data_IF_623744904223
#
_entry.id   IF_623744904223
#
_cell.length_a   1.000
_cell.length_b   1.000
_cell.length_c   1.000
_cell.angle_alpha   90.00
_cell.angle_beta   90.00
_cell.angle_gamma   90.00
#
_symmetry.space_group_name_H-M   'P 1'
#
loop_
_entity.id
_entity.type
_entity.pdbx_description
1 polymer ?
#
# COMPACT_ATOMS: atom_id res chain seq x y z
N UNK A 1 15.68 13.07 2.46
CA UNK A 1 15.88 11.97 3.11
C UNK A 1 14.50 11.10 3.62
N UNK A 2 14.37 10.05 3.59
CA UNK A 2 13.24 9.48 3.37
C UNK A 2 13.31 8.84 4.88
N UNK A 3 12.24 9.12 6.15
CA UNK A 3 12.04 8.46 7.26
C UNK A 3 12.19 7.07 7.36
N UNK A 4 12.50 6.13 8.23
CA UNK A 4 12.09 5.15 8.39
C UNK A 4 10.79 4.81 9.15
N UNK A 5 9.94 5.10 8.45
CA UNK A 5 8.39 4.89 8.58
C UNK A 5 8.03 3.84 7.57
N UNK A 6 7.17 2.82 8.25
CA UNK A 6 6.18 1.86 7.03
C UNK A 6 5.14 2.27 7.41
N UNK A 7 4.27 2.72 6.38
CA UNK A 7 2.91 2.64 6.60
C UNK A 7 2.14 1.71 5.74
N UNK A 8 0.84 1.08 6.42
CA UNK A 8 -0.02 0.10 5.74
C UNK A 8 -1.04 0.54 5.96
N UNK A 9 -1.56 0.19 4.90
CA UNK A 9 -2.96 0.82 4.85
C UNK A 9 -4.18 -0.03 4.54
N UNK A 10 -5.08 -0.47 5.81
CA UNK A 10 -6.43 -1.40 5.75
C UNK A 10 -7.31 -0.57 6.07
N UNK A 11 -8.65 -0.56 5.06
CA UNK A 11 -9.68 -0.19 5.28
C UNK A 11 -10.96 -0.70 4.59
N UNK A 12 -12.06 -0.61 5.58
CA UNK A 12 -13.10 -1.59 5.06
C UNK A 12 -13.28 -2.97 6.06
N UNK A 13 -13.89 -3.73 5.40
CA UNK A 13 -13.81 -4.81 6.30
C UNK A 13 -12.88 -5.90 7.30
N UNK A 14 -12.28 -5.74 8.23
CA UNK A 14 -11.32 -6.07 9.26
C UNK A 14 -11.30 -7.37 9.18
N UNK A 15 -12.29 -8.11 9.03
CA UNK A 15 -11.98 -9.65 9.11
C UNK A 15 -11.40 -10.42 7.56
N UNK A 16 -11.07 -9.24 6.74
CA UNK A 16 -9.99 -9.61 5.63
C UNK A 16 -8.81 -8.98 5.79
N UNK A 17 -8.82 -8.28 6.66
CA UNK A 17 -6.99 -7.85 6.70
C UNK A 17 -5.91 -8.78 6.73
N UNK A 18 -5.09 -8.79 5.65
CA UNK A 18 -3.81 -9.49 5.87
C UNK A 18 -3.03 -9.30 7.23
N UNK A 19 -3.34 -9.88 8.28
CA UNK A 19 -2.63 -9.61 9.53
C UNK A 19 -1.30 -10.50 9.15
N UNK A 20 -1.43 -11.68 8.42
CA UNK A 20 0.03 -12.79 8.37
C UNK A 20 0.67 -11.71 7.43
N UNK A 21 0.70 -11.20 6.27
CA UNK A 21 1.04 -10.40 5.56
C UNK A 21 1.63 -9.47 6.01
N UNK A 22 1.13 -8.24 6.55
CA UNK A 22 1.41 -7.57 7.35
C UNK A 22 2.78 -7.61 8.24
N UNK A 23 2.36 -8.94 8.98
CA UNK A 23 3.57 -9.33 9.86
C UNK A 23 4.87 -10.07 9.58
N UNK A 24 5.38 -9.79 7.94
CA UNK A 24 6.00 -9.93 7.22
C UNK A 24 6.52 -9.02 7.11
N UNK A 25 6.18 -7.26 6.79
CA UNK A 25 6.74 -6.34 6.41
C UNK A 25 7.60 -5.77 8.29
N UNK A 26 6.75 -6.43 9.62
CA UNK A 26 7.11 -5.92 10.84
C UNK A 26 8.26 -6.83 10.88
N UNK A 27 8.08 -8.18 10.59
CA UNK A 27 9.43 -8.78 10.95
C UNK A 27 10.75 -9.01 10.34
N UNK A 28 10.96 -7.81 8.92
CA UNK A 28 11.93 -7.64 8.00
C UNK A 28 12.63 -6.40 8.26
N UNK A 29 11.39 -5.28 9.55
CA UNK A 29 11.82 -4.07 9.83
C UNK A 29 12.21 -4.50 11.10
N UNK A 30 12.57 -4.61 12.03
CA UNK A 30 12.69 -4.36 13.58
C UNK A 30 13.10 -3.06 14.11
N UNK A 31 13.90 -2.23 13.08
CA UNK A 31 14.07 -1.20 13.26
C UNK A 31 13.78 0.15 13.18
N UNK A 32 12.33 0.02 12.30
CA UNK A 32 11.64 0.67 11.80
C UNK A 32 10.21 1.13 12.69
N UNK A 33 9.56 2.32 12.44
CA UNK A 33 8.16 2.63 12.89
C UNK A 33 7.52 1.55 11.76
N UNK A 34 6.21 1.02 12.11
CA UNK A 34 5.63 0.17 11.28
C UNK A 34 4.36 0.47 11.96
N UNK A 35 3.48 1.57 11.16
CA UNK A 35 2.31 2.34 11.28
C UNK A 35 1.11 1.39 10.49
N UNK A 36 0.18 0.85 10.94
CA UNK A 36 -0.71 0.04 10.27
C UNK A 36 -2.03 1.14 10.67
N UNK A 37 -2.52 1.82 9.22
CA UNK A 37 -3.67 2.72 9.46
C UNK A 37 -4.86 1.98 9.01
N UNK A 38 -6.09 2.01 9.60
CA UNK A 38 -7.17 1.96 9.88
C UNK A 38 -8.38 2.80 9.99
N UNK A 39 -9.66 1.41 9.82
CA UNK A 39 -11.02 2.76 9.76
C UNK A 39 -10.72 3.74 11.01
N UNK A 40 -10.54 3.17 12.43
CA UNK A 40 -10.04 4.25 13.47
C UNK A 40 -9.46 5.64 12.91
N UNK A 41 -8.30 5.50 12.07
CA UNK A 41 -7.66 7.01 11.57
C UNK A 41 -8.20 7.18 10.53
N UNK A 42 -9.16 6.54 9.60
CA UNK A 42 -9.92 7.76 9.01
C UNK A 42 -10.99 8.38 9.65
N UNK A 43 -11.52 7.82 10.66
CA UNK A 43 -12.35 9.09 11.49
C UNK A 43 -11.99 9.59 12.45
N UNK A 44 -10.75 9.28 13.06
CA UNK A 44 -10.12 10.09 13.92
C UNK A 44 -9.39 11.36 13.89
N UNK A 45 -8.50 11.00 12.21
CA UNK A 45 -7.49 12.27 11.89
C UNK A 45 -8.34 13.17 11.51
N UNK A 46 -7.40 14.07 11.51
CA UNK A 46 -7.82 15.60 10.18
C UNK A 46 -7.30 15.26 9.11
N UNK A 47 -8.23 15.17 7.87
CA UNK A 47 -7.95 14.91 6.43
C UNK A 47 -8.06 15.69 5.76
N UNK A 48 -7.07 16.55 4.54
CA UNK A 48 -7.37 17.50 3.73
C UNK A 48 -8.33 17.22 3.16
N UNK A 49 -8.27 15.58 2.42
CA UNK A 49 -9.29 15.38 1.42
C UNK A 49 -10.81 14.91 2.21
N UNK A 50 -10.70 15.50 3.53
CA UNK A 50 -11.76 14.76 4.10
C UNK A 50 -13.30 14.82 3.24
N UNK A 51 -13.42 15.77 2.38
CA UNK A 51 -14.97 15.53 1.93
C UNK A 51 -14.81 14.20 0.47
N UNK A 52 -13.23 14.25 -0.45
CA UNK A 52 -13.50 13.02 -0.60
C UNK A 52 -13.27 11.59 -0.39
N UNK A 53 -12.69 11.59 0.94
CA UNK A 53 -12.81 10.17 1.47
C UNK A 53 -13.46 9.90 1.56
N UNK A 54 -14.62 10.53 2.16
CA UNK A 54 -16.25 10.72 2.26
C UNK A 54 -17.16 10.09 1.22
N UNK A 55 -16.48 10.64 0.42
CA UNK A 55 -17.76 9.98 -1.27
C UNK A 55 -16.80 8.80 -1.60
N UNK A 56 -15.67 8.86 -1.23
CA UNK A 56 -15.20 7.44 -2.42
C UNK A 56 -15.37 6.37 -0.90
N UNK A 57 -15.53 6.47 0.33
CA UNK A 57 -16.01 5.75 0.94
C UNK A 57 -17.24 5.17 0.58
N UNK A 58 -18.07 5.48 0.00
CA UNK A 58 -19.64 5.36 -0.12
C UNK A 58 -19.45 4.13 -1.61
N UNK A 59 -18.11 4.03 -1.92
CA UNK A 59 -17.89 3.01 -3.25
C UNK A 59 -17.26 2.04 -3.32
N UNK A 60 -16.00 2.37 -2.80
CA UNK A 60 -14.35 1.72 -2.99
C UNK A 60 -13.34 1.98 -2.20
N UNK A 61 -13.34 1.09 -0.89
CA UNK A 61 -12.42 1.32 0.24
C UNK A 61 -10.83 1.19 -0.27
N UNK A 62 -10.12 0.31 -1.38
CA UNK A 62 -9.50 0.91 -2.06
C UNK A 62 -8.95 2.00 -2.74
N UNK A 63 -9.90 3.09 -3.02
CA UNK A 63 -9.87 4.40 -4.04
C UNK A 63 -9.65 5.17 -1.86
N UNK A 64 -10.21 4.91 -0.77
CA UNK A 64 -9.87 5.47 0.39
C UNK A 64 -8.37 5.44 0.65
N UNK A 65 -8.42 3.98 0.75
CA UNK A 65 -6.63 3.82 1.06
C UNK A 65 -5.87 4.40 0.35
N UNK A 66 -6.25 4.64 -1.09
CA UNK A 66 -5.03 5.17 -2.03
C UNK A 66 -5.31 6.96 -1.75
N UNK A 67 -6.12 7.30 -1.10
CA UNK A 67 -6.36 8.68 -0.81
C UNK A 67 -5.02 9.09 0.50
N UNK A 68 -6.05 8.16 1.10
CA UNK A 68 -5.27 8.28 2.96
C UNK A 68 -3.55 8.23 2.33
N UNK A 69 -2.77 7.41 1.70
CA UNK A 69 -1.65 6.76 1.19
C UNK A 69 -0.98 8.50 0.92
N UNK A 70 -1.40 9.36 -0.03
CA UNK A 70 -1.02 10.62 0.07
C UNK A 70 -1.03 11.50 1.02
N UNK A 71 -1.92 11.60 1.71
CA UNK A 71 -2.45 12.53 2.85
C UNK A 71 -0.58 11.90 3.91
N UNK A 72 -0.68 10.79 4.07
CA UNK A 72 0.45 10.17 5.07
C UNK A 72 1.34 10.68 4.52
N UNK A 73 1.63 10.34 3.54
CA UNK A 73 3.28 10.62 2.83
C UNK A 73 3.37 11.77 2.69
N UNK A 74 2.25 12.78 2.37
CA UNK A 74 2.69 14.27 3.05
C UNK A 74 3.12 14.84 4.11
N UNK A 75 2.38 14.28 5.14
CA UNK A 75 2.22 14.43 6.31
C UNK A 75 3.55 14.06 7.50
N UNK A 76 3.33 12.77 7.03
CA UNK A 76 4.60 11.88 8.00
C UNK A 76 5.90 11.91 6.80
N UNK A 77 5.93 11.19 5.25
CA UNK A 77 7.11 11.23 4.88
C UNK A 77 7.10 9.52 5.20
N UNK A 78 8.49 8.49 4.84
CA UNK A 78 8.00 7.45 4.96
C UNK A 78 7.72 6.76 3.97
N UNK A 79 7.83 5.23 3.97
CA UNK A 79 7.59 4.21 2.93
C UNK A 79 6.11 3.78 2.84
N UNK A 80 5.17 3.74 2.13
CA UNK A 80 4.14 3.01 1.87
C UNK A 80 4.12 2.14 1.02
N UNK A 81 3.63 0.73 1.57
CA UNK A 81 3.51 -0.61 0.75
C UNK A 81 2.10 -1.08 1.30
N UNK A 82 1.97 -2.21 -0.30
CA UNK A 82 0.97 -2.94 -0.31
C UNK A 82 0.22 -3.84 0.81
N UNK A 83 -0.85 -3.47 1.47
CA UNK A 83 -1.15 -4.30 2.53
C UNK A 83 -1.63 -6.01 2.17
N UNK A 84 -1.63 -6.09 0.83
CA UNK A 84 -1.72 -7.75 0.23
C UNK A 84 -0.70 -8.05 -0.18
N UNK A 85 0.21 -7.74 0.34
CA UNK A 85 2.22 -7.77 -0.22
C UNK A 85 3.01 -8.81 0.70
N UNK A 86 3.05 -9.97 0.19
CA UNK A 86 4.34 -10.76 1.10
C UNK A 86 5.71 -9.77 1.26
N UNK A 87 6.36 -9.68 2.27
CA UNK A 87 7.74 -9.21 2.61
C UNK A 87 8.87 -9.80 2.58
N UNK A 88 9.11 -9.83 1.90
CA UNK A 88 10.41 -10.76 1.59
C UNK A 88 12.50 -10.66 2.05
N UNK A 89 12.39 -9.63 2.19
CA UNK A 89 13.55 -8.76 2.57
C UNK A 89 13.49 -7.04 3.12
N UNK A 90 13.89 -6.79 4.13
CA UNK A 90 14.60 -5.29 4.61
C UNK A 90 14.10 -4.34 3.23
N UNK A 91 13.82 -3.22 3.13
CA UNK A 91 14.27 -2.34 2.32
C UNK A 91 15.97 -1.64 2.79
N UNK A 92 16.67 -1.45 1.77
CA UNK A 92 17.77 -1.11 1.47
C UNK A 92 17.83 0.69 1.83
N UNK A 93 19.33 0.85 2.95
CA UNK A 93 19.02 2.17 3.55
C UNK A 93 19.34 3.34 2.21
N UNK A 94 20.18 2.46 1.11
CA UNK A 94 20.33 3.45 -0.04
C UNK A 94 19.10 4.25 -0.64
N UNK A 95 17.71 3.30 -0.66
CA UNK A 95 16.78 3.50 -0.79
C UNK A 95 16.36 4.90 -0.32
N UNK A 96 16.79 4.88 1.20
CA UNK A 96 16.76 6.13 1.90
C UNK A 96 16.57 7.41 1.32
N UNK A 97 17.96 7.30 0.55
CA UNK A 97 18.89 8.64 0.42
C UNK A 97 18.28 9.58 -0.85
N UNK A 98 17.48 8.61 -1.38
CA UNK A 98 16.17 9.71 -2.33
C UNK A 98 15.70 10.71 -1.58
N UNK A 99 14.90 11.58 -2.37
CA UNK A 99 13.92 12.15 -1.91
C UNK A 99 12.46 11.78 -2.43
N UNK A 100 12.56 10.63 -3.12
CA UNK A 100 11.26 10.16 -3.43
C UNK A 100 11.80 8.75 -4.25
N UNK A 101 10.96 8.01 -4.04
CA UNK A 101 11.07 6.65 -4.72
C UNK A 101 9.98 5.75 -4.99
N UNK A 102 9.91 4.98 -6.22
CA UNK A 102 8.75 3.80 -6.22
C UNK A 102 9.74 3.24 -7.59
N UNK A 103 8.60 2.40 -8.27
CA UNK A 103 8.53 1.02 -8.94
C UNK A 103 8.36 1.22 -10.22
N UNK A 104 8.34 0.69 -11.42
CA UNK A 104 7.45 0.99 -12.73
C UNK A 104 6.51 -0.44 -11.83
N UNK A 105 5.35 -0.01 -12.77
CA UNK A 105 4.07 -1.15 -12.26
C UNK A 105 4.01 -3.10 -13.36
N UNK A 106 4.79 -2.46 -14.10
CA UNK A 106 5.22 -3.66 -15.10
C UNK A 106 6.02 -3.11 -16.50
N UNK A 107 6.99 -3.30 -16.96
CA UNK A 107 7.63 -2.32 -17.84
C UNK A 107 7.30 -3.29 -19.32
N UNK A 108 6.65 -4.46 -19.34
CA UNK A 108 5.98 -5.34 -20.53
C UNK A 108 4.60 -4.98 -20.52
N UNK A 109 3.93 -4.95 -19.67
CA UNK A 109 2.29 -4.93 -19.52
C UNK A 109 1.63 -3.84 -19.49
N UNK A 110 2.31 -2.52 -18.94
CA UNK A 110 2.40 -1.24 -18.33
C UNK A 110 3.14 -0.22 -18.60
N UNK A 111 3.75 -0.19 -20.01
CA UNK A 111 5.15 0.56 -20.41
C UNK A 111 4.85 2.24 -19.79
N UNK A 112 5.73 2.37 -18.88
CA UNK A 112 5.70 4.03 -18.40
C UNK A 112 4.88 4.48 -17.29
N UNK A 113 3.96 3.47 -16.87
CA UNK A 113 3.12 3.83 -15.80
C UNK A 113 4.11 3.41 -14.10
N UNK A 114 4.14 3.94 -13.11
CA UNK A 114 5.00 4.23 -11.87
C UNK A 114 3.61 3.47 -10.55
N UNK A 115 4.36 2.78 -10.28
CA UNK A 115 3.23 2.14 -8.95
C UNK A 115 2.69 2.62 -7.62
N UNK A 116 1.74 3.37 -7.51
CA UNK A 116 1.45 3.78 -6.85
C UNK A 116 1.18 3.17 -5.21
N UNK A 117 1.36 2.09 -5.11
CA UNK A 117 1.25 0.67 -4.16
C UNK A 117 2.79 0.48 -3.45
N UNK A 118 3.91 1.34 -3.68
CA UNK A 118 5.08 1.34 -3.13
C UNK A 118 5.90 2.77 -3.58
N UNK A 119 5.90 3.39 -2.74
CA UNK A 119 6.51 4.73 -2.62
C UNK A 119 7.15 5.38 -1.41
N UNK A 120 8.15 5.28 -1.51
CA UNK A 120 9.39 6.02 -0.51
C UNK A 120 9.16 7.50 -0.85
N UNK A 121 9.07 8.63 0.16
CA UNK A 121 8.80 9.52 -0.23
C UNK A 121 9.36 11.07 1.19
N UNK A 122 9.92 11.41 0.85
CA UNK A 122 10.47 12.82 2.03
C UNK A 122 9.05 13.62 2.72
N UNK A 123 8.68 13.76 3.73
CA UNK A 123 7.78 14.92 4.13
C UNK A 123 7.54 15.84 3.16
N UNK A 124 6.63 16.26 2.63
CA UNK A 124 6.11 17.51 1.59
C UNK A 124 6.50 17.30 0.63
N UNK A 125 7.28 16.15 0.14
CA UNK A 125 7.87 16.23 -1.18
C UNK A 125 6.87 16.50 -2.31
N UNK A 126 7.08 17.46 -3.29
CA UNK A 126 6.60 18.47 -4.49
C UNK A 126 5.14 17.75 -5.05
N UNK A 127 5.91 16.35 -5.50
CA UNK A 127 5.22 15.19 -6.26
C UNK A 127 3.39 14.75 -5.48
N UNK A 128 4.09 14.42 -4.07
CA UNK A 128 3.00 14.17 -3.01
C UNK A 128 2.05 15.43 -2.88
N UNK A 129 2.79 16.58 -2.54
CA UNK A 129 1.92 17.50 -1.89
C UNK A 129 1.18 17.87 -3.15
N UNK A 130 1.44 18.00 -4.51
CA UNK A 130 0.58 17.93 -5.65
C UNK A 130 -0.58 17.43 -5.92
N UNK A 131 -0.32 15.96 -5.92
CA UNK A 131 -1.16 14.90 -6.05
C UNK A 131 -2.21 15.28 -5.20
N UNK A 132 -1.83 15.61 -3.38
CA UNK A 132 -3.14 15.74 -2.64
C UNK A 132 -4.28 17.12 -2.58
N UNK A 133 -3.02 18.15 -3.00
CA UNK A 133 -3.56 19.55 -3.55
C UNK A 133 -4.70 19.09 -4.75
N UNK A 134 -4.75 18.23 -5.81
CA UNK A 134 -5.13 18.19 -7.30
C UNK A 134 -6.27 17.15 -6.37
N UNK A 135 -6.41 16.49 -5.69
CA UNK A 135 -7.57 15.83 -5.17
C UNK A 135 -8.07 16.46 -4.15
N UNK A 136 -7.97 17.13 -3.53
CA UNK A 136 -8.71 18.00 -2.53
C UNK A 136 -9.13 19.45 -3.10
N UNK A 137 -8.58 19.46 -4.56
CA UNK A 137 -9.22 20.84 -5.68
C UNK A 137 -10.46 19.79 -6.21
N UNK A 138 -11.28 18.45 -5.95
CA UNK A 138 -11.80 18.07 -6.91
C UNK A 138 -13.27 18.05 -6.03
N UNK A 139 -13.82 19.66 -6.90
CA UNK A 139 -15.39 19.90 -6.22
C UNK A 139 -16.53 18.54 -6.53
N UNK A 140 -16.48 18.38 -8.13
CA UNK A 140 -17.42 16.90 -8.07
C UNK A 140 -16.48 15.77 -7.93
N UNK A 141 -17.57 15.32 -6.58
CA UNK A 141 -16.50 14.04 -6.15
C UNK A 141 -17.26 13.34 -7.56
N UNK A 142 -18.60 12.83 -8.48
CA UNK A 142 -18.94 11.99 -9.50
C UNK A 142 -17.67 12.49 -10.51
N UNK A 143 -16.75 13.31 -10.33
CA UNK A 143 -14.94 12.96 -11.10
C UNK A 143 -14.41 11.73 -10.46
N UNK A 144 -14.17 11.82 -9.37
CA UNK A 144 -13.16 10.68 -8.62
C UNK A 144 -13.90 9.65 -9.09
N UNK A 145 -15.21 9.25 -9.17
CA UNK A 145 -16.15 7.97 -8.84
C UNK A 145 -16.47 7.44 -10.68
N UNK A 146 -16.42 8.91 -11.44
CA UNK A 146 -16.73 8.19 -12.93
C UNK A 146 -15.20 7.64 -13.50
N UNK A 147 -13.58 7.94 -12.88
CA UNK A 147 -12.68 7.51 -13.54
C UNK A 147 -12.30 6.65 -12.74
N UNK A 148 -11.45 5.62 -13.56
CA UNK A 148 -11.00 4.27 -12.63
C UNK A 148 -9.73 4.88 -11.52
N UNK A 149 -9.67 3.85 -10.46
CA UNK A 149 -9.28 4.57 -9.30
C UNK A 149 -7.33 4.78 -9.38
N UNK A 150 -6.92 4.06 -10.46
CA UNK A 150 -5.74 4.65 -10.82
C UNK A 150 -5.42 6.36 -11.46
N UNK A 151 -6.29 6.10 -12.35
CA UNK A 151 -6.22 7.75 -12.80
C UNK A 151 -6.73 8.85 -12.10
N UNK A 152 -7.38 8.40 -11.14
CA UNK A 152 -7.73 9.39 -10.27
C UNK A 152 -7.66 9.91 -8.93
N UNK A 153 -7.07 8.64 -8.32
CA UNK A 153 -5.74 9.08 -7.01
C UNK A 153 -4.71 7.82 -6.87
N UNK A 154 -4.58 6.55 -7.82
CA UNK A 154 -3.53 5.62 -8.08
C UNK A 154 -2.70 6.17 -8.91
N UNK A 155 -1.91 5.01 -9.72
CA UNK A 155 -0.73 4.51 -10.33
C UNK A 155 -0.80 5.57 -11.68
N UNK A 156 -1.64 6.01 -12.59
CA UNK A 156 -1.80 7.21 -13.54
C UNK A 156 -2.17 8.08 -12.93
N UNK A 157 -2.77 8.38 -11.57
CA UNK A 157 -2.59 9.87 -11.36
C UNK A 157 -0.85 10.02 -10.83
N UNK A 158 -0.33 9.24 -10.15
CA UNK A 158 1.26 9.60 -10.12
C UNK A 158 1.85 9.78 -11.00
N UNK A 159 1.91 8.84 -12.25
CA UNK A 159 2.93 8.75 -13.49
C UNK A 159 2.16 10.47 -13.78
N UNK A 160 1.10 10.59 -13.73
CA UNK A 160 0.93 11.82 -14.61
C UNK A 160 1.36 13.12 -13.99
N UNK A 161 1.32 13.48 -13.07
CA UNK A 161 2.05 14.24 -11.87
C UNK A 161 3.74 14.50 -12.21
N UNK A 162 3.78 13.48 -11.93
CA UNK A 162 5.24 13.07 -12.25
C UNK A 162 6.06 13.82 -13.91
N UNK A 163 5.06 12.95 -14.54
CA UNK A 163 5.46 13.30 -15.99
C UNK A 163 5.42 14.77 -16.42
N UNK A 164 4.25 15.67 -15.81
CA UNK A 164 3.77 17.17 -15.68
C UNK A 164 5.04 18.15 -15.33
N UNK A 165 5.52 17.92 -13.99
CA UNK A 165 6.10 18.04 -13.15
C UNK A 165 8.11 18.04 -13.94
N UNK A 166 8.15 17.24 -15.05
CA UNK A 166 9.42 16.42 -15.26
C UNK A 166 10.53 16.69 -14.67
N UNK A 167 10.05 15.76 -13.28
CA UNK A 167 10.98 15.89 -12.18
C UNK A 167 11.98 14.47 -12.31
N UNK A 168 13.25 15.07 -12.20
CA UNK A 168 14.40 14.02 -12.48
C UNK A 168 14.83 13.53 -11.36
N UNK A 169 14.20 14.00 -10.10
CA UNK A 169 14.88 13.37 -8.63
C UNK A 169 14.32 12.06 -8.58
N UNK A 170 12.78 11.95 -9.03
CA UNK A 170 12.52 10.55 -8.62
C UNK A 170 13.34 9.36 -8.75
N UNK A 171 13.54 8.67 -7.72
CA UNK A 171 14.03 7.53 -8.17
C UNK A 171 13.19 6.67 -8.92
N UNK A 172 13.43 5.98 -9.81
CA UNK A 172 12.70 4.75 -10.05
C UNK A 172 13.10 3.56 -10.41
N UNK A 173 12.45 2.29 -9.70
CA UNK A 173 13.09 1.00 -9.16
C UNK A 173 12.79 0.09 -10.54
N UNK A 174 13.21 -0.87 -10.83
CA UNK A 174 12.90 -1.50 -11.77
C UNK A 174 11.07 -2.42 -11.37
N UNK A 175 10.45 -3.08 -11.88
CA UNK A 175 9.00 -3.52 -11.75
C UNK A 175 9.38 -4.85 -10.07
N UNK A 176 10.24 -5.40 -10.93
CA UNK A 176 10.58 -6.59 -10.12
C UNK A 176 10.80 -6.76 -8.66
N UNK A 177 11.30 -5.68 -8.64
CA UNK A 177 11.57 -4.57 -6.77
C UNK A 177 10.42 -5.18 -5.79
N UNK A 178 9.48 -5.14 -6.19
CA UNK A 178 8.07 -5.23 -5.53
C UNK A 178 6.98 -5.85 -6.19
N UNK A 179 6.65 -5.85 -7.49
CA UNK A 179 5.81 -6.77 -8.39
C UNK A 179 6.83 -8.01 -9.64
N UNK A 180 7.62 -8.61 -8.50
CA UNK A 180 8.26 -9.95 -9.44
C UNK A 180 7.02 -10.67 -10.12
N UNK A 181 6.03 -10.94 -9.81
CA UNK A 181 5.05 -11.32 -10.48
C UNK A 181 3.55 -10.42 -10.93
N UNK A 182 3.28 -10.22 -12.24
CA UNK A 182 2.08 -9.39 -12.20
C UNK A 182 1.28 -10.34 -13.25
N UNK A 183 -0.18 -9.93 -12.93
CA UNK A 183 -1.29 -10.87 -13.56
C UNK A 183 -1.26 -10.61 -14.98
N UNK A 184 -0.72 -10.11 -15.53
CA UNK A 184 -0.66 -9.60 -17.15
C UNK A 184 0.80 -9.38 -17.96
N UNK A 185 1.64 -10.28 -16.85
CA UNK A 185 3.08 -10.24 -17.79
C UNK A 185 3.66 -11.62 -17.75
N UNK A 186 4.39 -11.91 -17.84
CA UNK A 186 5.78 -13.49 -17.29
C UNK A 186 6.11 -12.72 -16.26
N UNK A 187 6.51 -14.13 -15.23
CA UNK A 187 7.31 -14.02 -14.00
C UNK A 187 8.56 -13.59 -14.15
N UNK A 188 9.04 -12.81 -13.16
CA UNK A 188 10.73 -12.27 -13.26
C UNK A 188 11.47 -13.15 -12.73
N UNK A 189 12.24 -13.95 -13.33
CA UNK A 189 13.48 -14.79 -13.61
C UNK A 189 14.87 -14.19 -13.10
N UNK A 190 15.09 -13.17 -12.83
CA UNK A 190 17.17 -12.78 -13.00
C UNK A 190 17.07 -13.05 -11.57
N UNK A 191 17.90 -11.85 -10.99
CA UNK A 191 18.86 -12.22 -9.82
C UNK A 191 18.69 -11.02 -9.32
N UNK A 192 18.29 -9.83 -9.54
CA UNK A 192 17.98 -8.44 -8.87
C UNK A 192 16.80 -9.02 -7.71
N UNK A 193 17.11 -6.98 -7.01
CA UNK A 193 16.52 -7.25 -5.55
C UNK A 193 14.93 -7.93 -5.48
N UNK A 194 14.69 -8.36 -4.82
CA UNK A 194 13.26 -8.22 -4.73
C UNK A 194 13.08 -8.40 -2.92
N UNK A 195 12.27 -6.84 -2.94
CA UNK A 195 11.60 -6.84 -1.24
C UNK A 195 10.22 -7.44 -1.16
N UNK A 196 9.65 -7.62 -2.05
CA UNK A 196 8.00 -8.22 -1.79
C UNK A 196 7.55 -9.04 -2.96
N UNK A 197 6.29 -9.46 -3.11
CA UNK A 197 5.27 -9.94 -3.74
C UNK A 197 4.09 -9.48 -3.50
N UNK A 198 3.97 -8.17 -4.14
CA UNK A 198 1.81 -8.05 -4.23
C UNK A 198 1.32 -9.03 -4.54
N UNK A 199 0.21 -9.48 -3.56
CA UNK A 199 -0.83 -10.55 -4.42
C UNK A 199 -1.80 -10.09 -5.37
N UNK A 200 -2.37 -9.00 -5.95
CA UNK A 200 -3.53 -8.35 -6.82
C UNK A 200 -4.60 -8.51 -6.34
N UNK A 201 -4.87 -8.75 -4.68
CA UNK A 201 -5.80 -9.63 -4.10
C UNK A 201 -7.35 -8.92 -4.44
N UNK A 202 -7.26 -7.57 -5.00
CA UNK A 202 -8.62 -7.13 -5.78
C UNK A 202 -8.86 -7.26 -7.11
N UNK A 203 -7.82 -7.67 -7.53
CA UNK A 203 -7.71 -7.98 -9.14
C UNK A 203 -7.86 -9.55 -9.07
N UNK A 204 -7.66 -10.33 -8.46
CA UNK A 204 -7.32 -11.87 -8.79
C UNK A 204 -8.56 -12.55 -7.95
N UNK A 205 -9.52 -11.52 -7.13
CA UNK A 205 -10.74 -11.98 -6.77
C UNK A 205 -10.17 -13.29 -5.26
N UNK A 206 -9.14 -12.42 -4.72
CA UNK A 206 -8.82 -13.21 -3.28
C UNK A 206 -8.65 -12.55 -2.15
N UNK A 207 -9.36 -10.96 -2.14
CA UNK A 207 -10.17 -10.65 -1.04
C UNK A 207 -10.14 -11.13 0.37
N UNK A 208 -11.13 -12.12 0.23
CA UNK A 208 -11.87 -12.90 1.40
C UNK A 208 -10.80 -14.60 1.43
N UNK A 209 -10.24 -14.35 0.86
CA UNK A 209 -9.28 -15.48 1.27
C UNK A 209 -8.03 -14.85 2.17
N UNK A 210 -7.40 -13.46 2.32
CA UNK A 210 -6.70 -13.09 1.98
C UNK A 210 -6.14 -12.94 3.62
N UNK A 211 -7.02 -13.02 4.52
CA UNK A 211 -6.78 -12.93 5.68
C UNK A 211 -6.42 -14.32 6.67
N UNK A 212 -6.40 -15.71 5.93
CA UNK A 212 -6.25 -16.88 5.64
C UNK A 212 -4.93 -17.39 5.01
N UNK A 213 -4.24 -16.84 4.13
CA UNK A 213 -3.18 -16.82 3.74
C UNK A 213 -1.87 -16.90 4.48
N UNK A 214 -1.20 -18.24 3.93
CA UNK A 214 -0.22 -18.71 4.72
C UNK A 214 1.03 -17.77 4.22
N UNK A 215 1.85 -16.61 4.58
CA UNK A 215 3.11 -16.22 4.23
C UNK A 215 4.30 -17.78 3.76
N UNK A 216 4.48 -18.91 4.39
CA UNK A 216 5.42 -19.58 4.17
C UNK A 216 5.13 -20.41 2.99
N UNK A 217 3.77 -20.55 2.49
CA UNK A 217 3.23 -21.43 1.48
C UNK A 217 3.56 -20.49 0.05
N UNK A 218 3.37 -19.27 0.34
CA UNK A 218 3.05 -18.19 -0.89
C UNK A 218 4.82 -18.41 -1.11
N UNK A 219 5.81 -18.06 -0.33
CA UNK A 219 7.40 -18.52 -0.10
C UNK A 219 7.57 -19.58 -0.80
N UNK A 220 7.38 -20.84 -0.44
CA UNK A 220 7.43 -21.74 -1.22
C UNK A 220 6.97 -22.24 -2.67
N UNK A 221 5.74 -21.34 -3.28
CA UNK A 221 5.03 -21.40 -4.29
C UNK A 221 5.64 -20.46 -5.43
N UNK A 222 6.43 -19.24 -4.58
CA UNK A 222 7.69 -18.42 -5.11
C UNK A 222 9.00 -19.04 -5.96
N UNK A 223 9.30 -20.15 -4.69
CA UNK A 223 10.46 -20.64 -4.81
C UNK A 223 10.35 -21.91 -5.80
N UNK A 224 9.40 -22.24 -6.38
CA UNK A 224 9.30 -23.43 -7.10
C UNK A 224 9.39 -24.95 -5.96
N UNK A 225 9.34 -24.38 -4.95
CA UNK A 225 9.38 -25.65 -4.17
C UNK A 225 7.85 -26.22 -3.36
N UNK A 226 7.77 -27.13 -3.77
CA UNK A 226 6.40 -27.64 -2.76
C UNK A 226 6.94 -27.35 -1.21
N UNK A 227 5.72 -26.92 -0.47
CA UNK A 227 5.75 -26.18 0.86
C UNK A 227 6.20 -27.72 1.67
N UNK A 228 7.04 -28.30 2.39
CA UNK A 228 6.97 -29.00 3.28
C UNK A 228 6.04 -29.08 4.40
N UNK A 229 5.28 -29.62 4.51
CA UNK A 229 3.67 -29.63 6.01
C UNK A 229 4.82 -29.35 6.82
N UNK A 230 4.11 -27.85 7.20
CA UNK A 230 4.37 -26.74 8.81
C UNK A 230 4.80 -28.12 9.69
N UNK A 231 5.92 -28.37 10.48
CA UNK A 231 5.44 -28.87 11.68
C UNK A 231 4.98 -27.40 12.23
N UNK A 232 4.35 -28.22 13.44
CA UNK A 232 3.63 -26.92 14.38
C UNK A 232 4.90 -26.68 15.24
N UNK A 233 5.63 -25.91 14.88
CA UNK A 233 6.59 -25.00 16.50
C UNK A 233 5.66 -24.17 17.00
N UNK A 234 5.23 -24.24 18.53
CA UNK A 234 4.92 -24.34 19.64
C UNK A 234 6.03 -22.68 19.61
N UNK A 235 5.40 -21.20 19.27
CA UNK A 235 6.50 -20.21 19.41
C UNK A 235 6.28 -19.86 20.44
N UNK A 236 6.69 -19.02 22.14
CA UNK A 236 6.54 -18.25 22.82
C UNK A 236 5.46 -17.55 23.06
N UNK A 237 4.82 -17.20 24.11
CA UNK A 237 3.80 -17.11 24.06
C UNK A 237 4.02 -15.22 23.71
N UNK A 238 3.19 -14.85 23.27
CA UNK A 238 3.09 -13.07 23.09
C UNK A 238 3.11 -12.51 24.90
N UNK A 239 3.69 -11.24 24.65
CA UNK A 239 4.18 -10.58 25.84
C UNK A 239 3.03 -9.33 26.03
N UNK A 240 2.42 -9.06 24.70
CA UNK A 240 1.63 -8.27 25.20
C UNK A 240 0.68 -8.95 24.90
N UNK A 241 -0.92 -8.30 25.59
CA UNK A 241 -2.15 -8.20 25.53
C UNK A 241 -2.38 -6.97 24.54
N UNK A 242 -3.41 -7.23 23.52
CA UNK A 242 -4.37 -6.26 23.13
C UNK A 242 -5.62 -6.73 23.15
N UNK A 243 -6.25 -5.60 23.89
CA UNK A 243 -7.43 -5.46 24.01
C UNK A 243 -7.79 -4.84 22.70
N UNK A 244 -8.92 -6.10 22.02
CA UNK A 244 -9.46 -5.58 20.38
C UNK A 244 -11.08 -5.00 20.92
N UNK A 245 -11.73 -3.85 21.09
CA UNK A 245 -12.82 -3.96 21.06
C UNK A 245 -13.48 -3.88 18.94
N UNK A 246 -14.25 -4.92 19.46
CA UNK A 246 -14.93 -5.41 17.91
C UNK A 246 -15.84 -4.26 17.83
N UNK A 247 -15.81 -3.82 16.54
CA UNK A 247 -17.28 -2.70 16.00
C UNK A 247 -17.18 -2.75 14.40
N UNK A 248 -17.52 -4.23 14.47
CA UNK A 248 -18.22 -4.40 12.37
C UNK A 248 -19.25 -3.24 12.47
N UNK A 249 -18.99 -2.12 11.55
CA UNK A 249 -20.45 -1.80 10.83
C UNK A 249 -19.58 -0.84 9.76
N UNK A 250 -19.88 -0.99 8.47
CA UNK A 250 -19.68 -0.52 7.29
C UNK A 250 -20.71 1.12 7.13
N UNK A 251 -22.18 0.81 7.92
CA UNK A 251 -22.64 1.61 7.86
C UNK A 251 -22.54 3.21 8.91
N UNK A 252 -21.76 2.49 9.52
CA UNK A 252 -21.24 4.17 10.94
C UNK A 252 -20.08 4.84 10.30
N UNK A 253 -19.23 4.43 9.41
CA UNK A 253 -18.48 5.44 8.62
C UNK A 253 -18.53 6.18 7.82
N UNK A 254 -20.38 6.32 7.02
CA UNK A 254 -20.97 7.58 6.92
C UNK A 254 -21.34 8.57 7.66
N UNK A 255 -21.55 7.73 8.66
CA UNK A 255 -22.61 8.45 9.71
C UNK A 255 -21.19 9.17 10.79
N UNK A 256 -20.31 8.71 11.18
CA UNK A 256 -19.13 9.73 11.92
C UNK A 256 -18.25 10.47 10.96
N UNK A 257 -18.14 10.77 9.72
CA UNK A 257 -17.54 11.36 8.88
C UNK A 257 -18.40 12.60 8.67
N UNK A 258 -19.62 12.80 9.00
CA UNK A 258 -20.58 13.59 9.17
C UNK A 258 -21.03 14.47 10.05
N UNK A 259 -20.59 14.37 11.11
CA UNK A 259 -20.69 15.39 12.38
C UNK A 259 -18.93 16.02 12.62
#
# INVERSE_FOLDING_TARGET
>A
MIPKILHIIWVGDEARRPDRLVQTWVNHHPEWDVKLWGNQDLVSQTWRCREQLYALGQVDCAAVAAVMRWEILHNEGGVVVAADSLCLRTLDDVLLDATMFTCWQNELAEPGVLCASYVGAERKHPLVSRIVEDIAATKDIGDLTRHPLSASVGSLKLTQVWKDARDSSLSILPSHSFLPRHPKAPAYRGNGAVYACELFASTLGLLDSLATLEPAALIAAMSGKEAAPAARAQGPAPLFSVVIPTYNRMDELGQALAS
#
